data_IF_546870897408
#
_entry.id   IF_546870897408
#
_cell.length_a   1.000
_cell.length_b   1.000
_cell.length_c   1.000
_cell.angle_alpha   90.00
_cell.angle_beta   90.00
_cell.angle_gamma   90.00
#
_symmetry.space_group_name_H-M   'P 1'
#
loop_
_entity.id
_entity.type
_entity.pdbx_description
1 polymer ?
#
# COMPACT_ATOMS: atom_id res chain seq x y z
N UNK A 1 -17.67 -0.62 8.86
CA UNK A 1 -17.09 -1.19 7.52
C UNK A 1 -15.38 -0.67 7.90
N UNK A 2 -14.56 -1.52 7.67
CA UNK A 2 -13.44 -1.73 7.91
C UNK A 2 -12.42 -0.71 7.35
N UNK A 3 -11.70 -0.04 7.79
CA UNK A 3 -10.89 1.45 6.98
C UNK A 3 -9.14 0.53 7.34
N UNK A 4 -8.29 1.14 6.52
CA UNK A 4 -7.52 0.76 6.61
C UNK A 4 -6.28 2.45 6.67
N UNK A 5 -5.47 2.60 7.45
CA UNK A 5 -4.90 3.86 7.84
C UNK A 5 -3.36 3.90 6.77
N UNK A 6 -3.55 5.09 6.48
CA UNK A 6 -2.31 5.20 5.24
C UNK A 6 -1.12 6.21 5.91
N UNK A 7 -0.08 5.87 5.92
CA UNK A 7 1.02 6.40 6.61
C UNK A 7 1.82 6.85 5.41
N UNK A 8 2.60 7.99 6.14
CA UNK A 8 3.72 8.60 5.12
C UNK A 8 4.40 9.29 5.88
N UNK A 9 6.00 8.75 6.21
CA UNK A 9 7.12 9.32 7.03
C UNK A 9 6.68 9.10 9.00
N UNK A 10 6.24 7.79 8.83
CA UNK A 10 5.12 7.61 10.47
C UNK A 10 3.98 8.34 10.47
N UNK A 11 3.98 9.25 9.77
CA UNK A 11 2.59 9.61 10.43
C UNK A 11 1.73 9.58 9.79
N UNK A 12 0.22 9.16 10.45
CA UNK A 12 -1.31 8.98 9.36
C UNK A 12 -1.73 10.06 8.68
N UNK A 13 -2.19 9.70 7.63
CA UNK A 13 -2.45 11.05 6.70
C UNK A 13 -3.68 10.88 5.92
N UNK A 14 -3.80 9.60 6.29
CA UNK A 14 -5.64 9.42 5.68
C UNK A 14 -5.97 8.42 6.19
N UNK A 15 -7.28 7.55 6.07
CA UNK A 15 -8.26 6.65 6.50
C UNK A 15 -9.28 6.31 5.35
N UNK A 16 -8.59 5.12 4.34
CA UNK A 16 -9.59 4.67 3.53
C UNK A 16 -10.58 3.43 3.34
N UNK A 17 -11.41 3.38 2.83
CA UNK A 17 -11.65 1.83 2.50
C UNK A 17 -10.97 1.02 2.09
N UNK A 18 -11.59 -0.41 1.94
CA UNK A 18 -10.41 -1.56 1.51
C UNK A 18 -10.00 -1.37 -0.18
N UNK A 19 -11.64 -0.71 -0.87
CA UNK A 19 -11.32 -0.54 -2.28
C UNK A 19 -10.71 0.84 -2.27
N UNK A 20 -10.79 2.13 -1.83
CA UNK A 20 -10.43 2.61 -2.02
C UNK A 20 -8.38 2.71 -2.05
N UNK A 21 -8.26 2.23 -0.79
CA UNK A 21 -6.64 1.48 -0.56
C UNK A 21 -6.20 0.59 -1.72
N UNK A 22 -7.00 -0.04 -2.25
CA UNK A 22 -6.54 -1.14 -3.63
C UNK A 22 -6.41 0.13 -4.75
N UNK A 23 -7.19 1.16 -5.23
CA UNK A 23 -6.74 1.77 -6.30
C UNK A 23 -6.00 2.77 -5.59
N UNK A 24 -5.63 3.27 -4.30
CA UNK A 24 -3.99 4.29 -4.32
C UNK A 24 -3.12 3.27 -4.08
N UNK A 25 -2.98 1.90 -3.84
CA UNK A 25 -1.92 1.20 -4.21
C UNK A 25 -1.84 1.25 -5.67
N UNK A 26 -2.68 0.44 -6.59
CA UNK A 26 -2.41 0.71 -7.74
C UNK A 26 -1.80 2.00 -8.82
N UNK A 27 -2.82 3.06 -7.86
CA UNK A 27 -2.57 4.37 -8.35
C UNK A 27 -0.04 4.77 -8.37
N UNK A 28 0.10 4.25 -6.66
CA UNK A 28 1.41 4.44 -6.41
C UNK A 28 2.25 3.53 -7.04
N UNK A 29 2.18 2.33 -7.16
CA UNK A 29 2.73 1.49 -8.00
C UNK A 29 3.24 1.92 -9.44
N UNK A 30 2.32 2.38 -10.00
CA UNK A 30 2.12 2.75 -11.87
C UNK A 30 3.49 4.28 -11.30
N UNK A 31 3.31 4.67 -9.92
CA UNK A 31 4.22 6.53 -10.05
C UNK A 31 5.59 5.69 -9.18
N UNK A 32 5.94 4.41 -9.35
CA UNK A 32 7.23 3.55 -9.20
C UNK A 32 7.29 3.33 -7.78
N UNK A 33 6.53 3.23 -6.84
CA UNK A 33 6.35 3.33 -5.64
C UNK A 33 5.91 1.95 -4.92
N UNK A 34 7.10 1.13 -4.10
CA UNK A 34 6.23 -0.34 -3.48
C UNK A 34 5.01 0.14 -1.92
N UNK A 35 4.44 -0.99 -1.92
CA UNK A 35 3.59 -0.90 -0.72
C UNK A 35 3.88 -1.90 0.34
N UNK A 36 3.90 -1.28 1.98
CA UNK A 36 4.28 -2.04 2.71
C UNK A 36 3.00 -2.21 3.50
N UNK A 37 2.44 -3.46 4.08
CA UNK A 37 1.48 -3.48 4.28
C UNK A 37 1.20 -4.27 5.90
N UNK A 38 1.23 -3.41 7.03
CA UNK A 38 1.48 -4.07 8.50
C UNK A 38 3.09 -4.08 8.56
N UNK A 39 3.63 -3.84 8.06
CA UNK A 39 5.46 -3.74 8.15
C UNK A 39 5.86 -4.99 7.14
N UNK A 40 5.24 -5.02 6.21
CA UNK A 40 5.40 -6.07 5.17
C UNK A 40 5.29 -5.78 3.94
N UNK A 41 6.73 -5.69 3.22
CA UNK A 41 6.44 -5.81 1.52
C UNK A 41 5.28 -6.64 1.16
N UNK A 42 4.69 -5.75 0.11
CA UNK A 42 3.92 -6.05 -0.80
C UNK A 42 4.23 -6.24 -2.37
N UNK A 43 4.18 -7.19 -3.05
CA UNK A 43 4.13 -7.32 -4.49
C UNK A 43 3.00 -6.43 -4.69
N UNK A 44 3.19 -5.52 -5.10
CA UNK A 44 1.82 -4.60 -6.16
C UNK A 44 1.03 -4.91 -7.19
N UNK A 45 1.88 -5.84 -8.22
CA UNK A 45 1.74 -6.50 -9.40
C UNK A 45 0.33 -7.73 -9.07
N UNK A 46 0.72 -8.50 -8.13
CA UNK A 46 -0.27 -9.15 -7.64
C UNK A 46 -1.21 -8.91 -6.54
N UNK A 47 -2.75 -8.60 -7.50
CA UNK A 47 -3.83 -7.57 -7.04
C UNK A 47 -4.39 -8.20 -6.10
N UNK A 48 -4.86 -9.94 -6.18
CA UNK A 48 -5.20 -10.59 -5.34
C UNK A 48 -4.60 -10.58 -4.04
N UNK A 49 -3.30 -11.03 -4.01
CA UNK A 49 -2.36 -11.12 -3.05
C UNK A 49 -2.30 -9.51 -1.72
N UNK A 50 -2.43 -8.16 -2.67
CA UNK A 50 -2.79 -7.42 -2.02
C UNK A 50 -4.51 -6.81 -1.20
N UNK A 51 -5.26 -7.58 -1.96
CA UNK A 51 -7.09 -7.49 -1.57
C UNK A 51 -6.80 -8.66 0.17
N UNK A 52 -6.42 -9.39 -0.31
CA UNK A 52 -6.27 -10.55 0.75
C UNK A 52 -5.49 -9.87 1.86
N UNK A 53 -4.35 -9.43 1.91
CA UNK A 53 -3.53 -8.53 2.83
C UNK A 53 -4.61 -7.37 3.51
N UNK A 54 -5.12 -6.37 2.60
CA UNK A 54 -5.92 -5.40 3.21
C UNK A 54 -6.95 -5.21 3.96
N UNK A 55 -7.36 -7.06 3.54
CA UNK A 55 -8.52 -7.46 4.67
C UNK A 55 -8.21 -8.00 5.82
N UNK A 56 -7.32 -8.23 6.18
CA UNK A 56 -6.46 -8.34 7.91
C UNK A 56 -5.32 -7.45 8.14
N UNK A 57 -5.25 -6.11 7.73
CA UNK A 57 -4.91 -5.51 7.82
C UNK A 57 -5.05 -4.54 9.53
N UNK A 58 -4.42 -4.69 10.04
CA UNK A 58 -3.88 -3.53 11.66
C UNK A 58 -3.74 -2.58 11.99
N UNK A 59 -2.64 -2.11 11.21
CA UNK A 59 -2.08 -0.89 11.09
C UNK A 59 -2.32 -0.07 10.53
N UNK A 60 -1.88 -0.68 9.30
CA UNK A 60 -2.02 0.20 7.79
C UNK A 60 -1.12 -0.49 7.14
N UNK A 61 -1.38 0.87 6.05
CA UNK A 61 -0.42 0.98 4.85
C UNK A 61 0.84 1.78 4.82
N UNK A 62 1.99 1.77 4.17
CA UNK A 62 2.82 2.92 3.73
C UNK A 62 3.32 3.03 2.47
N UNK A 63 3.63 3.74 1.94
CA UNK A 63 4.45 3.52 0.62
C UNK A 63 6.33 4.53 0.91
N UNK A 64 6.54 3.85 -0.39
CA UNK A 64 8.02 4.16 -0.52
C UNK A 64 8.70 3.73 -1.69
N UNK A 65 9.60 4.86 -2.44
CA UNK A 65 10.01 4.61 -3.67
C UNK A 65 10.54 3.65 -3.65
N UNK A 66 11.12 2.97 -4.78
CA UNK A 66 11.55 2.02 -5.44
C UNK A 66 13.30 2.07 -5.52
N UNK A 67 13.77 2.33 -4.16
CA UNK A 67 14.75 2.70 -4.36
C UNK A 67 16.00 1.75 -4.88
N UNK A 68 15.53 1.23 -5.97
CA UNK A 68 16.56 0.40 -6.72
C UNK A 68 15.83 -0.75 -8.04
N UNK A 69 15.51 0.47 -8.69
CA UNK A 69 14.99 -0.01 -10.32
C UNK A 69 16.18 1.03 -11.13
N UNK A 70 17.02 1.27 -11.16
CA UNK A 70 17.88 1.77 -12.17
C UNK A 70 17.30 1.46 -13.36
N UNK A 71 16.90 1.49 -14.29
CA UNK A 71 16.89 1.24 -15.83
C UNK A 71 15.66 0.33 -16.05
N UNK A 72 14.19 0.90 -16.38
CA UNK A 72 13.80 0.35 -17.49
C UNK A 72 12.97 1.22 -18.23
#
# INVERSE_FOLDING_TARGET
MTKVKVFEGGHLIQELTIEEALELIKKRFFEGQSVIIDGVYVDASDIEKVRERLSKVKEGISFFPLIGGGEF
#
